data_IF_272351665243
#
_entry.id   IF_272351665243
#
_cell.length_a   1.000
_cell.length_b   1.000
_cell.length_c   1.000
_cell.angle_alpha   90.00
_cell.angle_beta   90.00
_cell.angle_gamma   90.00
#
_symmetry.space_group_name_H-M   'P 1'
#
loop_
_entity.id
_entity.type
_entity.pdbx_description
1 polymer ?
#
# COMPACT_ATOMS: atom_id res chain seq x y z
N UNK A 1 13.43 3.88 1.25
CA UNK A 1 12.47 3.02 0.28
C UNK A 1 12.55 2.04 0.74
N UNK A 2 11.50 1.15 1.52
CA UNK A 2 11.25 -0.30 2.15
C UNK A 2 11.69 0.15 3.94
N UNK A 3 11.07 1.10 4.23
CA UNK A 3 11.56 0.96 6.16
C UNK A 3 11.20 0.29 7.34
N UNK A 4 11.99 -0.29 7.50
CA UNK A 4 12.07 -1.83 8.03
C UNK A 4 11.70 -3.27 7.66
N UNK A 5 11.58 -3.55 6.58
CA UNK A 5 11.32 -4.59 5.44
C UNK A 5 10.75 -5.23 6.14
N UNK A 6 11.28 -6.00 7.55
CA UNK A 6 10.89 -7.15 8.57
C UNK A 6 10.17 -6.92 9.43
N UNK A 7 9.53 -5.77 9.48
CA UNK A 7 8.42 -5.10 10.67
C UNK A 7 6.90 -5.13 10.11
N UNK A 8 6.26 -5.06 11.00
CA UNK A 8 4.30 -4.87 10.35
C UNK A 8 4.12 -3.72 10.77
N UNK A 9 4.81 -2.62 11.16
CA UNK A 9 5.21 -1.23 11.82
C UNK A 9 4.63 -0.09 11.21
N UNK A 10 4.15 0.81 10.57
CA UNK A 10 4.11 1.49 9.24
C UNK A 10 3.12 1.19 8.29
N UNK A 11 3.34 2.07 7.26
CA UNK A 11 2.65 2.19 6.08
C UNK A 11 3.87 2.18 4.97
N UNK A 12 3.40 1.48 3.92
CA UNK A 12 3.86 1.22 2.59
C UNK A 12 2.82 1.68 1.59
N UNK A 13 3.57 2.40 0.32
CA UNK A 13 3.18 2.73 -1.12
C UNK A 13 2.68 1.59 -2.10
N UNK A 14 2.02 1.85 -2.91
CA UNK A 14 1.84 0.78 -4.50
C UNK A 14 3.17 0.53 -5.18
N UNK A 15 3.92 1.41 -5.10
CA UNK A 15 5.48 1.07 -5.25
C UNK A 15 5.92 -0.33 -4.82
N UNK A 16 6.06 0.02 -3.43
CA UNK A 16 7.23 -1.05 -2.65
C UNK A 16 5.99 -1.98 -2.75
N UNK A 17 5.32 -1.98 -2.63
CA UNK A 17 4.13 -3.16 -2.44
C UNK A 17 4.73 -4.22 -3.77
N UNK A 18 4.54 -3.54 -4.84
CA UNK A 18 4.78 -3.91 -6.31
C UNK A 18 5.80 -4.26 -6.50
N UNK A 19 7.15 -4.24 -5.78
CA UNK A 19 8.42 -4.76 -5.99
C UNK A 19 8.31 -5.53 -4.83
N UNK A 20 7.96 -5.82 -3.73
CA UNK A 20 7.66 -6.95 -3.12
C UNK A 20 6.66 -8.08 -3.98
N UNK A 21 5.71 -7.99 -4.67
CA UNK A 21 5.31 -9.05 -5.56
C UNK A 21 6.38 -9.74 -6.35
N UNK A 22 7.12 -8.51 -7.11
CA UNK A 22 8.10 -8.73 -7.99
C UNK A 22 8.86 -10.22 -7.62
N UNK A 23 9.50 -9.46 -6.52
CA UNK A 23 10.56 -10.47 -5.89
C UNK A 23 9.93 -11.39 -5.55
N UNK A 24 9.16 -11.86 -4.81
CA UNK A 24 8.12 -12.56 -4.69
C UNK A 24 7.98 -13.60 -6.03
N UNK A 25 7.51 -12.99 -7.24
CA UNK A 25 7.24 -13.78 -7.90
C UNK A 25 8.25 -14.61 -8.55
N UNK A 26 9.56 -13.78 -8.86
CA UNK A 26 10.55 -14.12 -9.18
C UNK A 26 11.47 -15.61 -8.47
N UNK A 27 11.14 -15.42 -7.29
CA UNK A 27 11.32 -16.66 -6.55
C UNK A 27 10.43 -17.71 -6.44
N UNK A 28 9.33 -17.79 -6.76
CA UNK A 28 8.57 -18.63 -7.13
C UNK A 28 8.70 -19.23 -8.66
N UNK A 29 9.21 -18.29 -9.30
CA UNK A 29 9.08 -19.02 -10.60
C UNK A 29 10.76 -19.90 -10.63
N UNK A 30 11.88 -19.23 -9.87
CA UNK A 30 13.14 -20.04 -9.64
C UNK A 30 12.73 -21.70 -9.34
N UNK A 31 11.75 -21.60 -8.09
CA UNK A 31 11.65 -22.80 -7.11
C UNK A 31 10.85 -23.78 -8.04
N UNK A 32 9.73 -22.92 -9.11
CA UNK A 32 8.60 -23.83 -9.82
C UNK A 32 9.62 -24.74 -11.35
N UNK A 33 10.63 -24.34 -11.44
CA UNK A 33 11.59 -24.64 -13.05
C UNK A 33 12.72 -25.06 -12.46
N UNK A 34 12.22 -26.02 -11.65
CA UNK A 34 12.87 -27.23 -10.84
C UNK A 34 14.23 -27.29 -10.25
N UNK A 35 14.65 -26.32 -9.55
CA UNK A 35 15.91 -25.76 -9.21
C UNK A 35 15.84 -26.08 -7.47
N UNK A 36 14.76 -26.71 -7.07
CA UNK A 36 14.43 -26.55 -5.76
C UNK A 36 15.78 -27.50 -5.22
N UNK A 37 16.26 -27.52 -4.23
CA UNK A 37 17.13 -27.35 -3.07
C UNK A 37 16.49 -27.41 -1.70
N UNK A 38 17.12 -28.47 -1.17
CA UNK A 38 16.47 -28.74 0.67
C UNK A 38 17.03 -27.07 1.01
N UNK A 39 17.78 -26.39 1.20
CA UNK A 39 18.70 -25.52 1.43
C UNK A 39 17.74 -24.27 1.02
N UNK A 40 17.72 -24.31 0.44
CA UNK A 40 16.40 -22.88 -0.01
C UNK A 40 14.98 -22.30 0.59
N UNK A 41 14.58 -23.76 1.56
CA UNK A 41 13.45 -23.15 2.42
C UNK A 41 14.49 -22.20 3.26
N UNK A 42 15.48 -22.33 3.70
CA UNK A 42 16.30 -21.04 4.59
C UNK A 42 16.19 -19.74 4.18
N UNK A 43 15.78 -19.59 2.63
CA UNK A 43 15.92 -18.99 2.14
C UNK A 43 13.73 -18.11 2.34
N UNK A 44 13.31 -19.31 1.87
CA UNK A 44 12.31 -18.96 1.56
C UNK A 44 11.35 -18.69 3.17
N UNK A 45 11.53 -19.04 4.20
CA UNK A 45 11.24 -18.41 5.13
C UNK A 45 11.63 -16.81 5.67
N UNK A 46 12.50 -16.02 5.13
CA UNK A 46 12.65 -14.90 5.61
C UNK A 46 11.99 -14.02 4.35
N UNK A 47 11.67 -14.92 3.31
CA UNK A 47 11.03 -14.17 2.10
C UNK A 47 9.44 -14.28 2.65
N UNK A 48 8.79 -15.06 3.11
CA UNK A 48 7.61 -14.92 3.56
C UNK A 48 7.30 -14.13 4.35
N UNK A 49 8.28 -13.86 5.59
CA UNK A 49 8.26 -13.01 6.70
C UNK A 49 8.34 -11.31 6.10
N UNK A 50 9.23 -11.51 4.94
CA UNK A 50 9.07 -9.95 4.13
C UNK A 50 7.79 -9.35 3.64
N UNK A 51 7.01 -11.01 2.81
CA UNK A 51 6.09 -10.71 1.94
C UNK A 51 4.85 -10.65 2.62
N UNK A 52 4.54 -10.92 4.31
CA UNK A 52 3.64 -10.92 5.03
C UNK A 52 3.98 -9.36 5.42
N UNK A 53 5.26 -9.09 6.24
CA UNK A 53 5.64 -7.66 6.55
C UNK A 53 4.83 -6.38 5.43
N UNK A 54 5.01 -6.59 4.56
CA UNK A 54 4.90 -5.46 3.63
C UNK A 54 3.43 -5.50 3.37
N UNK A 55 2.74 -6.89 2.95
CA UNK A 55 1.53 -7.24 2.63
C UNK A 55 0.64 -6.20 3.94
N UNK A 56 0.78 -6.48 5.27
CA UNK A 56 0.63 -6.06 5.99
C UNK A 56 0.57 -4.62 6.16
N UNK A 57 1.51 -4.27 6.19
CA UNK A 57 1.72 -2.56 5.52
C UNK A 57 1.50 -1.98 4.52
N UNK A 58 0.59 -2.73 3.83
CA UNK A 58 0.18 -2.21 2.63
C UNK A 58 -1.33 -2.04 3.12
N UNK A 59 -1.88 -3.03 4.13
CA UNK A 59 -3.27 -2.47 4.43
C UNK A 59 -3.41 -1.58 5.39
N UNK A 60 -2.54 -1.34 5.94
CA UNK A 60 -1.93 -0.08 7.00
C UNK A 60 -2.27 0.84 6.74
N UNK A 61 -1.58 1.08 5.09
CA UNK A 61 -1.71 2.46 4.02
C UNK A 61 -3.08 2.90 3.91
N UNK A 62 -4.00 1.87 4.10
CA UNK A 62 -5.48 1.89 3.42
C UNK A 62 -6.20 1.85 4.77
N UNK A 63 -5.57 2.24 5.73
CA UNK A 63 -6.59 2.20 7.27
C UNK A 63 -7.17 0.62 7.75
N UNK A 64 -7.04 -0.25 7.25
CA UNK A 64 -7.44 -1.79 7.45
C UNK A 64 -6.56 -2.52 8.21
N UNK A 65 -6.77 -3.39 9.26
CA UNK A 65 -6.02 -4.09 9.52
C UNK A 65 -4.88 -5.48 8.66
N UNK A 66 -3.80 -5.47 9.21
CA UNK A 66 -2.89 -6.50 8.33
C UNK A 66 -3.79 -7.63 8.25
N UNK A 67 -4.53 -8.27 8.58
CA UNK A 67 -4.97 -9.54 8.29
C UNK A 67 -5.83 -9.43 6.59
N UNK A 68 -6.35 -8.11 6.67
CA UNK A 68 -6.75 -7.80 5.47
C UNK A 68 -6.10 -8.40 4.13
N UNK A 69 -4.94 -8.72 3.86
CA UNK A 69 -4.09 -9.20 2.75
C UNK A 69 -4.32 -10.68 2.82
N UNK A 70 -5.56 -11.40 3.54
CA UNK A 70 -5.64 -12.80 3.58
C UNK A 70 -7.18 -12.88 2.88
N UNK A 71 -7.91 -11.84 2.73
CA UNK A 71 -9.04 -11.85 1.97
C UNK A 71 -8.85 -11.85 0.15
N UNK A 72 -9.51 -12.96 -0.37
CA UNK A 72 -9.05 -13.32 -1.24
C UNK A 72 -9.55 -12.29 -2.48
N UNK A 73 -8.42 -11.91 -3.53
CA UNK A 73 -8.21 -11.10 -4.23
C UNK A 73 -7.67 -9.65 -4.05
N UNK A 74 -7.54 -9.62 -2.19
CA UNK A 74 -7.38 -8.15 -2.01
C UNK A 74 -5.65 -7.35 -2.17
N UNK A 75 -5.27 -8.84 -2.05
CA UNK A 75 -3.71 -8.45 -2.23
C UNK A 75 -3.61 -7.64 -4.11
N UNK A 76 -4.76 -8.30 -5.39
CA UNK A 76 -4.99 -7.86 -6.17
C UNK A 76 -5.47 -6.20 -6.30
N UNK A 77 -6.42 -6.03 -5.54
CA UNK A 77 -6.76 -4.53 -5.46
C UNK A 77 -6.21 -3.69 -4.38
N UNK A 78 -5.27 -4.43 -3.70
CA UNK A 78 -4.05 -3.38 -3.29
C UNK A 78 -2.95 -2.69 -3.70
N UNK A 79 -2.81 -3.27 -5.03
CA UNK A 79 -1.97 -3.05 -6.24
C UNK A 79 -2.49 -1.74 -6.67
N UNK A 80 -3.47 -1.64 -6.62
CA UNK A 80 -4.26 -0.68 -7.96
C UNK A 80 -5.53 0.28 -6.80
N UNK A 81 -5.50 0.14 -5.16
CA UNK A 81 -5.99 1.13 -4.23
C UNK A 81 -5.36 2.64 -4.14
N UNK A 82 -5.69 3.36 -4.17
CA UNK A 82 -5.15 4.18 -3.02
C UNK A 82 -5.14 4.07 -1.64
N UNK A 83 -3.93 4.77 -0.91
CA UNK A 83 -3.72 5.06 0.60
C UNK A 83 -4.60 6.01 1.43
N UNK A 84 -4.51 6.02 2.24
CA UNK A 84 -5.33 7.01 3.09
C UNK A 84 -4.51 8.21 2.91
N UNK A 85 -4.91 9.35 2.69
CA UNK A 85 -4.26 10.72 2.75
C UNK A 85 -3.99 11.13 4.18
N UNK A 86 -3.04 11.72 4.48
CA UNK A 86 -2.93 12.20 5.90
C UNK A 86 -2.77 11.01 6.57
N UNK A 87 -2.29 11.33 7.74
CA UNK A 87 -1.74 10.77 9.04
C UNK A 87 -2.78 9.41 9.15
N UNK A 88 -2.43 8.20 9.75
CA UNK A 88 -3.36 7.04 10.32
C UNK A 88 -2.71 6.95 11.54
N UNK A 89 -3.88 5.91 12.03
CA UNK A 89 -3.36 5.03 13.22
C UNK A 89 -1.97 4.23 13.34
N UNK A 90 -1.81 3.99 11.86
CA UNK A 90 -0.44 3.11 11.75
C UNK A 90 0.92 4.37 11.16
N UNK A 91 0.62 5.27 11.40
CA UNK A 91 1.75 6.23 10.93
C UNK A 91 1.57 7.27 10.35
N UNK A 92 2.54 8.26 9.87
CA UNK A 92 2.34 9.48 8.47
C UNK A 92 1.86 8.74 7.08
N UNK A 93 1.57 9.62 6.68
CA UNK A 93 1.22 10.05 5.14
C UNK A 93 2.34 9.43 4.38
N UNK A 94 3.45 8.31 3.61
CA UNK A 94 4.19 7.76 3.23
C UNK A 94 4.49 8.84 1.60
N UNK A 95 3.38 9.16 1.26
CA UNK A 95 3.50 10.13 -0.30
C UNK A 95 3.77 11.68 0.86
N UNK A 96 3.59 12.33 1.87
CA UNK A 96 3.41 13.12 2.48
C UNK A 96 3.30 13.20 3.95
N UNK A 97 5.04 12.80 4.33
CA UNK A 97 5.13 13.09 5.72
C UNK A 97 4.56 14.14 6.77
N UNK A 98 5.02 15.04 6.15
CA UNK A 98 4.32 16.40 6.95
C UNK A 98 2.99 16.67 7.23
N UNK A 99 2.10 16.36 6.20
CA UNK A 99 0.64 16.60 5.98
C UNK A 99 0.08 16.14 7.68
N UNK A 100 -0.60 16.95 8.37
CA UNK A 100 -1.42 17.08 9.39
C UNK A 100 -2.61 17.10 9.04
N UNK A 101 -3.65 16.05 9.94
CA UNK A 101 -4.83 16.30 9.73
C UNK A 101 -5.70 17.34 9.42
N UNK A 102 -4.90 18.61 10.04
CA UNK A 102 -5.00 19.59 10.24
C UNK A 102 -5.36 20.39 8.37
N UNK A 103 -4.31 20.01 8.14
CA UNK A 103 -4.31 20.97 6.72
C UNK A 103 -4.63 19.42 5.61
N UNK A 104 -5.02 18.18 5.92
CA UNK A 104 -5.95 17.27 5.31
C UNK A 104 -7.04 17.70 5.11
N UNK A 105 -7.87 18.23 6.10
CA UNK A 105 -9.06 18.46 6.27
C UNK A 105 -9.35 19.85 5.48
N UNK A 106 -8.20 20.89 5.75
CA UNK A 106 -8.38 22.27 4.78
C UNK A 106 -7.87 21.87 3.23
N UNK A 107 -7.20 20.99 2.86
CA UNK A 107 -7.22 20.27 1.48
C UNK A 107 -8.47 19.90 0.72
N UNK A 108 -9.09 18.91 1.84
CA UNK A 108 -10.43 18.16 1.41
C UNK A 108 -11.45 19.23 1.05
N UNK A 109 -11.71 20.39 2.03
CA UNK A 109 -12.62 21.19 2.04
C UNK A 109 -12.47 22.39 0.57
N UNK A 110 -11.35 22.61 0.42
CA UNK A 110 -11.03 23.34 -0.76
C UNK A 110 -11.26 22.73 -2.41
N UNK A 111 -10.99 21.28 -2.13
CA UNK A 111 -11.07 20.65 -3.40
C UNK A 111 -12.65 20.73 -4.01
N UNK A 112 -13.57 20.49 -2.74
CA UNK A 112 -14.99 20.25 -2.39
C UNK A 112 -15.33 21.22 -3.13
N UNK A 113 -14.89 22.56 -2.43
CA UNK A 113 -15.15 23.91 -3.54
C UNK A 113 -14.82 24.49 -4.89
N UNK A 114 -13.99 23.96 -4.87
CA UNK A 114 -14.06 24.31 -6.25
C UNK A 114 -14.50 22.99 -7.09
N UNK A 115 -14.65 21.96 -7.30
CA UNK A 115 -15.03 21.11 -7.52
C UNK A 115 -17.07 21.36 -7.57
N UNK A 116 -17.67 21.98 -6.54
CA UNK A 116 -19.02 22.75 -6.55
C UNK A 116 -19.22 23.63 -7.59
N UNK A 117 -18.05 24.88 -7.96
CA UNK A 117 -17.77 25.99 -8.62
C UNK A 117 -17.94 25.31 -10.05
N UNK A 118 -16.98 24.68 -10.41
CA UNK A 118 -16.91 23.67 -12.13
C UNK A 118 -18.10 23.26 -12.52
N UNK A 119 -18.81 22.67 -11.26
CA UNK A 119 -20.26 21.85 -11.46
C UNK A 119 -21.62 23.20 -12.18
N UNK A 120 -21.38 24.50 -11.22
CA UNK A 120 -22.58 25.53 -11.47
C UNK A 120 -22.29 26.15 -12.89
N UNK A 121 -20.90 26.27 -12.96
CA UNK A 121 -20.71 27.30 -13.86
C UNK A 121 -20.86 26.50 -15.75
N UNK A 122 -20.50 25.08 -15.69
CA UNK A 122 -21.00 23.73 -16.74
C UNK A 122 -22.44 24.16 -16.86
N UNK A 123 -23.31 24.27 -16.13
CA UNK A 123 -25.32 24.32 -16.18
C UNK A 123 -25.15 25.71 -16.73
N UNK A 124 -24.84 26.74 -16.69
CA UNK A 124 -25.11 27.97 -17.28
C UNK A 124 -24.93 28.48 -18.92
N UNK A 125 -24.22 27.20 -18.98
CA UNK A 125 -23.40 26.92 -21.03
C UNK A 125 -24.87 26.43 -21.82
N UNK A 126 -26.08 26.04 -21.42
CA UNK A 126 -26.74 25.53 -22.18
C UNK A 126 -28.41 26.95 -22.47
#
# INVERSE_FOLDING_TARGET
MFQAPFSFKGRIRRLEFGITFIIISIWNMIIRIGYYEEWMLFLTIPLMWFQWAQGAKRCHDRNCSGWWQLVPFYALWMLFAEGTRGPNKYGPDPKNPHLTSETTYDEMNTESAMGSETQNNDINFE
#
